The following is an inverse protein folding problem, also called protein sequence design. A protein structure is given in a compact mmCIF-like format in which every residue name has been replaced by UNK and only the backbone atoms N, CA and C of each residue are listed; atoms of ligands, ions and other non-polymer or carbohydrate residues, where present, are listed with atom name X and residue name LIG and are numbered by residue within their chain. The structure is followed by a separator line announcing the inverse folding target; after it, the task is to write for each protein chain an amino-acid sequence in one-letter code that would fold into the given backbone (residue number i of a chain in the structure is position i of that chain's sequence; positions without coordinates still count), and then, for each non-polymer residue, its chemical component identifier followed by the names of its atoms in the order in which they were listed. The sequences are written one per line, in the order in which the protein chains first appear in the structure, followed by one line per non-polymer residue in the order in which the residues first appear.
data_IF_196024340914
#
_entry.id   IF_196024340914
#
_cell.length_a   1.000
_cell.length_b   1.000
_cell.length_c   1.000
_cell.angle_alpha   90.00
_cell.angle_beta   90.00
_cell.angle_gamma   90.00
#
_symmetry.space_group_name_H-M   'P 1'
#
loop_
_entity.id
_entity.type
_entity.pdbx_description
1 polymer ?
#
# COMPACT_ATOMS: atom_id res chain seq x y z
N UNK A 1 57.43 10.46 0.63
CA UNK A 1 56.46 10.94 -0.25
C UNK A 1 55.33 10.00 -0.86
N UNK A 2 55.90 8.38 -0.90
CA UNK A 2 55.09 7.43 -1.61
C UNK A 2 53.97 7.08 -0.30
N UNK A 3 54.47 7.18 1.07
CA UNK A 3 53.28 7.40 1.80
C UNK A 3 52.77 8.60 2.23
N UNK A 4 53.00 9.40 1.66
CA UNK A 4 52.21 10.91 2.23
C UNK A 4 51.15 11.06 1.08
N UNK A 5 51.20 10.74 -0.21
CA UNK A 5 49.52 10.23 -1.47
C UNK A 5 49.08 9.17 -0.81
N UNK A 6 48.88 8.41 0.13
CA UNK A 6 47.95 7.46 0.34
C UNK A 6 47.18 7.84 1.50
N UNK A 7 47.69 8.65 2.48
CA UNK A 7 46.62 9.54 3.67
C UNK A 7 45.90 10.86 3.19
N UNK A 8 46.54 11.47 2.13
CA UNK A 8 45.44 12.45 1.31
C UNK A 8 44.21 11.80 0.64
N UNK A 9 44.32 10.15 0.30
CA UNK A 9 43.16 9.86 -0.19
C UNK A 9 42.13 9.41 1.09
N UNK A 10 42.90 8.93 2.03
CA UNK A 10 41.58 8.51 2.97
C UNK A 10 40.96 9.36 3.78
N UNK A 11 40.69 10.90 3.52
CA UNK A 11 40.11 12.15 3.53
C UNK A 11 38.67 12.46 2.79
N UNK A 12 38.48 11.82 2.03
CA UNK A 12 36.80 12.12 1.06
C UNK A 12 36.44 11.40 2.23
N UNK A 13 36.23 11.31 3.04
CA UNK A 13 34.66 11.22 3.58
C UNK A 13 33.72 11.92 2.68
N UNK A 14 32.73 10.93 1.86
CA UNK A 14 31.75 11.20 1.21
C UNK A 14 30.58 11.18 2.15
N UNK A 15 30.31 12.08 3.00
CA UNK A 15 29.00 12.70 3.41
C UNK A 15 27.60 11.84 3.09
N UNK A 16 26.90 10.72 2.93
CA UNK A 16 26.30 9.82 2.43
C UNK A 16 25.03 10.09 3.27
N UNK A 17 24.31 11.36 2.33
CA UNK A 17 23.10 11.90 2.45
C UNK A 17 21.84 10.75 3.02
N UNK A 18 21.73 10.07 3.74
CA UNK A 18 20.90 8.92 3.83
C UNK A 18 19.55 9.70 4.08
N UNK A 19 18.75 9.40 3.38
CA UNK A 19 17.12 9.97 3.21
C UNK A 19 17.23 8.68 4.01
N UNK A 20 15.82 9.30 4.91
CA UNK A 20 15.30 8.93 5.66
C UNK A 20 14.41 7.16 5.33
N UNK A 21 14.70 6.51 6.00
CA UNK A 21 13.75 5.02 5.11
C UNK A 21 12.78 4.89 6.26
N UNK A 22 11.74 4.93 6.47
CA UNK A 22 10.17 4.80 7.40
C UNK A 22 9.84 3.59 6.71
N UNK A 23 9.62 2.50 8.44
CA UNK A 23 8.99 1.23 7.99
C UNK A 23 7.48 1.98 7.90
N UNK A 24 6.99 1.32 6.81
CA UNK A 24 5.50 1.80 6.24
C UNK A 24 4.70 1.15 6.25
N UNK A 25 5.42 -0.73 6.70
CA UNK A 25 4.36 -1.28 6.07
C UNK A 25 4.16 -2.25 7.86
N UNK A 26 4.68 -1.24 8.88
CA UNK A 26 3.88 -1.93 10.46
C UNK A 26 3.56 -1.30 10.89
N UNK A 27 2.68 -1.41 11.62
CA UNK A 27 1.74 -0.43 12.86
C UNK A 27 1.45 -1.03 14.23
N UNK A 28 1.59 -0.46 15.26
CA UNK A 28 1.38 -0.17 16.39
C UNK A 28 0.23 0.17 16.79
N UNK A 29 -0.84 -0.84 17.64
CA UNK A 29 -2.13 -0.26 17.85
C UNK A 29 -2.17 -1.03 19.45
N UNK A 30 -3.13 0.18 20.16
CA UNK A 30 -3.45 0.01 21.73
C UNK A 30 -4.25 -1.24 21.77
N UNK A 31 -4.51 -1.97 22.39
CA UNK A 31 -5.43 -3.01 22.88
C UNK A 31 -6.21 -2.65 23.52
N UNK A 32 -7.90 -2.84 23.51
CA UNK A 32 -8.73 -2.54 24.25
C UNK A 32 -9.02 -3.43 25.12
N UNK A 33 -9.02 -3.30 26.38
CA UNK A 33 -8.58 -4.13 27.62
C UNK A 33 -9.88 -4.97 28.51
N UNK A 34 -10.80 -3.86 27.30
CA UNK A 34 -12.70 -4.53 27.65
C UNK A 34 -13.12 -5.23 26.55
N UNK A 35 -12.30 -5.93 25.89
CA UNK A 35 -12.69 -6.72 24.87
C UNK A 35 -12.28 -8.28 24.91
N UNK A 36 -12.97 -9.51 24.58
CA UNK A 36 -12.09 -10.52 24.36
C UNK A 36 -10.76 -10.41 23.47
N UNK A 37 -9.85 -11.28 24.21
CA UNK A 37 -8.28 -10.97 23.42
C UNK A 37 -8.49 -11.27 22.20
N UNK A 38 -9.37 -12.48 21.49
CA UNK A 38 -9.91 -12.18 20.34
C UNK A 38 -10.34 -11.62 19.60
N UNK A 39 -11.05 -10.45 19.92
CA UNK A 39 -11.83 -9.58 19.34
C UNK A 39 -10.85 -8.23 19.02
N UNK A 40 -10.11 -8.30 20.42
CA UNK A 40 -9.09 -6.76 20.86
C UNK A 40 -7.86 -7.13 18.95
N UNK A 41 -7.47 -8.30 19.50
CA UNK A 41 -6.31 -8.76 18.02
C UNK A 41 -7.18 -8.11 16.81
N UNK A 42 -8.54 -8.67 16.51
CA UNK A 42 -8.93 -9.13 15.41
C UNK A 42 -8.95 -7.31 14.62
N UNK A 43 -9.48 -6.42 15.82
CA UNK A 43 -10.27 -5.21 15.64
C UNK A 43 -8.91 -4.07 15.42
N UNK A 44 -7.43 -5.06 16.22
CA UNK A 44 -6.19 -4.02 16.15
C UNK A 44 -5.53 -4.28 14.78
N UNK A 45 -5.85 -5.96 13.91
CA UNK A 45 -5.51 -6.05 12.52
C UNK A 45 -6.17 -5.27 11.58
N UNK A 46 -7.07 -4.65 11.97
CA UNK A 46 -8.10 -4.07 10.82
C UNK A 46 -7.68 -2.66 11.38
N UNK A 47 -7.24 -1.96 12.56
CA UNK A 47 -7.12 -0.59 12.78
C UNK A 47 -5.49 -0.13 12.25
N UNK A 48 -4.58 -1.33 12.63
CA UNK A 48 -3.45 -1.43 11.89
C UNK A 48 -3.19 -1.46 10.19
N UNK A 49 -3.68 -1.96 9.77
CA UNK A 49 -3.91 -2.11 8.43
C UNK A 49 -4.26 -1.38 7.56
N UNK A 50 -5.60 0.11 8.13
CA UNK A 50 -5.65 0.98 7.81
C UNK A 50 -5.22 2.04 8.02
N UNK A 51 -4.18 2.43 9.37
CA UNK A 51 -3.09 3.07 8.86
C UNK A 51 -2.05 2.72 7.91
N UNK A 52 -1.50 1.42 7.83
CA UNK A 52 -0.66 1.01 7.00
C UNK A 52 -1.29 1.77 5.75
N UNK A 53 -2.36 1.09 4.66
CA UNK A 53 -2.92 2.22 4.08
C UNK A 53 -2.93 3.39 3.72
N UNK A 54 -3.32 4.10 4.72
CA UNK A 54 -3.53 5.30 4.25
C UNK A 54 -1.83 5.97 4.55
N UNK A 55 -0.79 5.41 5.19
CA UNK A 55 0.24 5.59 5.57
C UNK A 55 1.30 5.11 3.82
N UNK A 56 1.08 4.21 3.06
CA UNK A 56 1.49 3.89 2.17
C UNK A 56 0.63 4.70 0.78
N UNK A 57 -0.60 5.13 0.75
CA UNK A 57 -1.18 5.53 -0.39
C UNK A 57 -0.86 7.45 0.41
N UNK A 58 -0.23 7.53 1.39
CA UNK A 58 -0.59 8.90 1.49
C UNK A 58 -1.59 9.82 1.65
N UNK A 59 -3.00 8.92 1.53
CA UNK A 59 -3.97 9.25 1.18
C UNK A 59 -5.17 9.25 2.43
N UNK A 60 -5.11 10.14 3.14
CA UNK A 60 -6.38 9.60 4.05
C UNK A 60 -7.66 9.14 4.11
N UNK A 61 -8.64 9.14 2.95
CA UNK A 61 -9.47 8.67 2.30
C UNK A 61 -9.51 7.23 1.25
N UNK A 62 -8.04 6.76 1.69
CA UNK A 62 -7.78 5.36 0.83
C UNK A 62 -8.57 4.25 1.97
N UNK A 63 -9.25 4.54 2.83
CA UNK A 63 -9.89 3.52 3.84
C UNK A 63 -11.34 3.31 3.36
N UNK A 64 -12.12 4.49 2.59
CA UNK A 64 -13.08 4.45 2.17
C UNK A 64 -12.97 3.89 0.41
N UNK A 65 -12.55 3.69 0.10
CA UNK A 65 -12.28 2.93 -1.49
C UNK A 65 -13.28 1.13 -1.57
N UNK A 66 -13.78 1.39 -2.10
CA UNK A 66 -14.43 -0.04 -2.41
C UNK A 66 -12.92 -1.05 -2.21
N UNK A 67 -12.14 -1.30 -2.79
CA UNK A 67 -11.67 -2.30 -3.37
C UNK A 67 -10.66 -2.48 -1.58
N UNK A 68 -10.13 -1.34 -1.06
CA UNK A 68 -9.89 -1.38 0.55
C UNK A 68 -10.48 -1.90 1.40
N UNK A 69 -11.74 -1.98 1.21
CA UNK A 69 -12.95 -1.67 2.30
C UNK A 69 -13.46 -3.53 2.22
N UNK A 70 -12.82 -4.01 1.31
CA UNK A 70 -13.18 -5.42 0.68
C UNK A 70 -11.94 -6.47 1.08
N UNK A 71 -10.71 -5.76 1.23
CA UNK A 71 -9.61 -6.02 1.72
C UNK A 71 -9.42 -5.99 3.16
N UNK A 72 -9.91 -4.45 3.76
CA UNK A 72 -10.12 -5.14 5.17
C UNK A 72 -10.57 -5.78 6.10
N UNK A 73 -11.76 -5.96 5.27
CA UNK A 73 -12.47 -7.51 5.77
C UNK A 73 -11.57 -8.93 5.83
N UNK A 74 -10.61 -8.91 4.79
CA UNK A 74 -9.66 -10.22 4.39
C UNK A 74 -8.53 -9.89 5.10
N UNK A 75 -8.52 -8.83 6.62
CA UNK A 75 -6.75 -8.64 6.69
C UNK A 75 -5.91 -9.43 7.18
N UNK A 76 -6.09 -10.91 7.46
CA UNK A 76 -5.60 -11.70 8.08
C UNK A 76 -4.66 -12.37 6.98
N UNK A 77 -4.76 -12.31 5.56
CA UNK A 77 -3.63 -12.77 4.49
C UNK A 77 -3.02 -11.79 4.19
N UNK A 78 -2.89 -10.20 4.40
CA UNK A 78 -2.16 -9.36 4.64
C UNK A 78 -1.02 -8.88 5.59
N UNK A 79 -1.07 -9.72 6.92
CA UNK A 79 -0.24 -9.64 7.67
C UNK A 79 0.35 -11.28 7.37
N UNK A 80 2.03 -10.30 7.73
CA UNK A 80 3.19 -11.82 8.07
C UNK A 80 3.51 -11.60 9.35
N UNK A 81 3.62 -10.79 10.68
CA UNK A 81 3.93 -10.61 11.63
C UNK A 81 3.22 -10.20 12.74
N UNK A 82 3.18 -10.82 13.80
CA UNK A 82 1.80 -10.23 15.07
C UNK A 82 3.18 -10.37 16.22
N UNK A 83 3.14 -9.48 17.03
CA UNK A 83 4.40 -9.60 18.11
C UNK A 83 3.39 -8.16 19.10
N UNK A 84 3.17 -8.69 20.16
CA UNK A 84 2.69 -7.96 21.56
C UNK A 84 3.93 -7.23 22.45
N UNK A 85 3.21 -6.01 22.74
CA UNK A 85 4.49 -4.89 23.56
C UNK A 85 3.84 -4.48 24.19
N UNK A 86 4.14 -3.60 24.65
CA UNK A 86 3.29 -1.88 26.10
C UNK A 86 4.25 -0.79 25.65
N UNK A 87 3.16 0.32 25.77
CA UNK A 87 3.52 1.74 25.32
C UNK A 87 3.01 2.14 26.17
N UNK A 88 3.59 3.30 27.11
CA UNK A 88 2.66 3.96 28.38
C UNK A 88 1.82 2.53 29.14
N UNK A 89 2.26 2.10 29.44
CA UNK A 89 1.57 1.23 30.86
C UNK A 89 0.84 0.06 29.83
N UNK A 90 0.04 0.59 28.42
CA UNK A 90 -0.82 0.00 27.60
C UNK A 90 -0.90 -1.35 26.92
N UNK A 91 -1.32 -2.30 26.79
CA UNK A 91 -0.86 -3.27 25.95
C UNK A 91 -1.03 -2.81 24.66
N UNK A 92 -0.27 -3.10 23.45
CA UNK A 92 -0.42 -3.44 22.68
C UNK A 92 0.20 -4.70 21.21
N UNK A 93 -0.87 -4.33 20.33
CA UNK A 93 -0.40 -5.44 18.79
C UNK A 93 0.23 -4.66 18.17
N UNK A 94 1.73 -5.11 17.58
CA UNK A 94 2.41 -4.63 16.26
C UNK A 94 1.77 -5.16 15.78
N UNK A 95 1.71 -5.12 14.76
CA UNK A 95 1.24 -5.60 13.37
C UNK A 95 2.38 -5.19 12.07
N UNK A 96 2.48 -6.41 11.65
CA UNK A 96 3.45 -6.16 10.13
C UNK A 96 3.22 -7.07 8.77
N UNK A 97 2.79 -6.16 8.04
CA UNK A 97 2.09 -6.44 6.79
C UNK A 97 2.85 -6.71 5.17
N UNK A 98 2.34 -7.61 4.44
CA UNK A 98 3.21 -7.67 3.12
C UNK A 98 3.17 -6.44 2.49
N UNK A 99 4.34 -6.30 2.00
CA UNK A 99 4.88 -4.93 1.28
C UNK A 99 4.24 -5.45 -0.22
N UNK A 100 4.51 -6.49 -0.69
CA UNK A 100 3.83 -6.79 -2.08
C UNK A 100 2.45 -6.74 -2.45
N UNK A 101 1.51 -7.32 -1.45
CA UNK A 101 0.36 -7.49 -1.28
C UNK A 101 -0.07 -6.26 -1.05
N UNK A 102 0.32 -4.78 -0.48
CA UNK A 102 -0.17 -3.40 -0.28
C UNK A 102 -0.10 -2.74 -0.92
N UNK A 103 1.20 -3.06 -1.62
CA UNK A 103 1.11 -2.26 -2.96
C UNK A 103 0.42 -3.03 -4.28
N UNK A 104 0.18 -3.76 -4.45
CA UNK A 104 -0.96 -4.76 -5.05
C UNK A 104 -2.14 -4.01 -4.60
N UNK A 105 -2.95 -3.96 -3.55
CA UNK A 105 -3.91 -3.53 -3.36
C UNK A 105 -4.22 -2.02 -3.95
N UNK A 106 -3.45 -1.36 -3.28
CA UNK A 106 -3.19 0.24 -4.21
C UNK A 106 -2.98 0.71 -5.06
N UNK A 107 -2.12 -0.60 -5.83
CA UNK A 107 -2.69 0.01 -7.15
C UNK A 107 -3.89 -0.79 -8.47
N UNK A 108 -4.82 -2.04 -7.25
CA UNK A 108 -6.41 -1.99 -8.17
C UNK A 108 -6.73 -1.31 -7.25
N UNK A 109 -6.64 -0.34 -6.08
CA UNK A 109 -7.54 0.36 -6.27
C UNK A 109 -7.29 1.78 -6.53
N UNK A 110 -6.50 1.78 -7.47
CA UNK A 110 -5.75 2.81 -8.48
C UNK A 110 -5.58 4.46 -7.43
N UNK A 111 -5.07 3.84 -6.11
CA UNK A 111 -4.97 4.53 -5.09
C UNK A 111 -3.15 5.03 -5.35
N UNK A 112 -2.60 5.87 -4.96
CA UNK A 112 -1.13 6.30 -4.92
C UNK A 112 -0.37 5.26 -3.94
N UNK A 113 1.28 5.23 -4.75
CA UNK A 113 2.47 5.18 -3.81
C UNK A 113 3.28 5.85 -3.61
N UNK A 114 3.05 6.55 -1.72
CA UNK A 114 4.28 7.23 -1.01
C UNK A 114 5.20 6.62 -0.71
N UNK A 115 6.55 6.47 -1.49
CA UNK A 115 8.10 5.64 -1.43
C UNK A 115 8.21 5.93 0.09
N UNK A 116 8.64 4.61 1.07
CA UNK A 116 9.20 4.82 1.93
C UNK A 116 10.22 5.29 2.75
N UNK A 117 10.70 5.81 1.47
CA UNK A 117 12.15 7.30 1.46
C UNK A 117 11.47 8.60 1.48
N UNK A 118 11.55 9.34 2.83
CA UNK A 118 10.87 10.11 2.58
C UNK A 118 11.45 11.69 3.64
N UNK A 119 11.12 12.63 3.36
CA UNK A 119 11.93 14.10 3.90
C UNK A 119 11.49 14.22 4.87
N UNK A 120 12.91 13.85 5.79
CA UNK A 120 13.11 14.06 7.53
C UNK A 120 12.95 16.19 7.79
N UNK A 121 11.80 16.29 8.24
CA UNK A 121 11.59 17.50 9.19
C UNK A 121 12.31 18.25 10.43
N UNK A 122 13.07 18.86 10.48
CA UNK A 122 12.91 20.00 11.92
C UNK A 122 11.73 20.82 12.42
N UNK A 123 11.38 20.46 13.51
CA UNK A 123 10.13 21.22 13.72
C UNK A 123 10.45 21.52 15.24
N UNK A 124 10.65 23.05 14.29
CA UNK A 124 10.12 24.36 15.75
C UNK A 124 8.97 24.59 16.19
N UNK A 125 8.97 24.47 17.32
CA UNK A 125 7.70 24.59 18.07
C UNK A 125 7.52 25.74 19.17
N UNK A 126 7.52 26.53 19.04
CA UNK A 126 6.84 27.85 20.20
C UNK A 126 5.27 27.94 21.09
N UNK A 127 5.51 27.93 21.53
CA UNK A 127 4.06 27.80 22.46
C UNK A 127 3.98 29.57 22.92
N UNK A 128 2.51 30.11 23.10
CA UNK A 128 2.42 31.30 24.04
C UNK A 128 1.94 30.84 25.48
N UNK A 129 2.45 30.63 26.12
CA UNK A 129 2.10 30.32 27.51
C UNK A 129 1.29 31.61 27.96
N UNK A 130 1.18 31.81 29.77
CA UNK A 130 -0.13 33.16 30.04
C UNK A 130 0.94 34.25 30.41
N UNK A 131 2.04 34.08 30.78
CA UNK A 131 3.15 35.31 30.78
C UNK A 131 4.43 35.69 29.88
N UNK A 132 4.37 34.13 29.77
CA UNK A 132 5.88 34.44 28.21
C UNK A 132 5.91 33.12 27.22
N UNK A 133 6.76 32.79 26.31
CA UNK A 133 6.48 32.29 24.79
C UNK A 133 7.73 31.29 25.48
N UNK A 134 7.45 29.99 25.07
CA UNK A 134 8.41 29.06 25.29
C UNK A 134 9.29 28.54 24.15
N UNK A 135 10.40 27.73 23.87
CA UNK A 135 10.55 26.29 22.62
C UNK A 135 10.42 25.44 23.69
N UNK A 136 9.58 24.71 22.47
CA UNK A 136 9.32 23.35 22.56
C UNK A 136 10.55 22.45 22.37
N UNK A 137 10.97 21.77 23.26
CA UNK A 137 12.24 20.64 23.39
C UNK A 137 11.62 19.52 23.10
N UNK A 138 12.86 18.33 22.31
CA UNK A 138 12.43 17.05 22.32
C UNK A 138 11.43 16.50 23.67
N UNK A 139 11.96 17.23 24.92
CA UNK A 139 12.07 16.51 26.63
C UNK A 139 10.85 16.60 26.83
N UNK A 140 10.23 18.46 26.05
CA UNK A 140 9.35 18.90 26.69
C UNK A 140 7.98 17.85 27.03
N UNK A 141 7.37 18.26 28.05
CA UNK A 141 5.85 17.56 28.32
C UNK A 141 5.14 18.83 27.54
N UNK A 142 4.82 18.93 26.20
CA UNK A 142 3.66 19.30 25.71
C UNK A 142 2.41 18.91 24.30
N UNK A 143 1.90 18.75 24.88
CA UNK A 143 0.55 18.21 24.31
C UNK A 143 0.70 18.15 22.88
N UNK A 144 0.87 19.60 22.43
CA UNK A 144 1.23 19.56 21.05
C UNK A 144 2.11 18.57 20.55
N UNK A 145 3.50 18.92 21.05
CA UNK A 145 4.54 17.92 20.34
C UNK A 145 3.92 16.53 20.48
N UNK A 146 3.62 15.90 21.89
CA UNK A 146 2.92 14.77 21.43
C UNK A 146 1.88 14.62 20.38
N UNK A 147 1.08 15.41 20.46
CA UNK A 147 0.01 15.28 18.73
C UNK A 147 0.48 15.24 17.82
N UNK A 148 1.74 16.25 17.81
CA UNK A 148 2.73 16.23 16.42
C UNK A 148 3.37 15.19 16.25
N UNK A 149 3.88 14.18 17.01
CA UNK A 149 4.61 12.84 17.21
C UNK A 149 3.43 11.54 16.63
N UNK A 150 2.44 11.61 17.22
CA UNK A 150 1.81 10.94 17.00
C UNK A 150 1.04 10.34 15.54
N UNK A 151 0.48 12.04 15.12
CA UNK A 151 0.62 11.67 14.16
C UNK A 151 1.19 11.68 12.77
N UNK A 152 2.64 12.19 13.03
CA UNK A 152 3.92 11.66 12.12
C UNK A 152 4.03 10.41 12.07
N UNK A 153 3.93 9.81 13.42
CA UNK A 153 3.85 7.94 12.60
C UNK A 153 2.98 7.10 12.74
N UNK A 154 1.80 7.74 12.44
CA UNK A 154 0.28 7.48 11.48
C UNK A 154 0.45 7.62 10.27
N UNK A 155 1.11 8.84 9.80
CA UNK A 155 1.07 9.20 8.57
C UNK A 155 2.60 8.75 8.13
N UNK A 156 3.40 8.38 9.13
CA UNK A 156 5.03 7.78 8.80
C UNK A 156 5.76 9.46 7.76
N UNK A 157 5.46 10.31 8.56
CA UNK A 157 6.51 11.40 7.98
C UNK A 157 7.66 11.80 9.57
N UNK A 158 9.00 11.57 8.89
CA UNK A 158 9.90 11.22 9.67
C UNK A 158 10.01 13.11 10.38
N UNK A 159 10.28 13.06 11.69
CA UNK A 159 10.65 14.05 12.33
C UNK A 159 11.45 13.96 13.37
N UNK A 160 12.01 15.33 13.34
CA UNK A 160 13.06 15.76 14.27
C UNK A 160 12.88 17.27 15.01
N UNK A 161 12.92 16.81 16.23
CA UNK A 161 13.20 17.77 17.33
C UNK A 161 14.28 18.44 18.23
N UNK A 162 14.15 19.49 18.06
CA UNK A 162 15.66 20.16 18.71
C UNK A 162 15.80 19.67 20.45
N UNK A 163 17.10 19.22 20.64
CA UNK A 163 17.00 18.67 21.53
C UNK A 163 17.15 19.65 22.54
N UNK A 164 17.28 20.56 22.95
CA UNK A 164 17.43 21.83 23.85
C UNK A 164 19.01 21.83 24.41
N UNK A 165 20.08 21.36 24.02
CA UNK A 165 20.79 21.41 24.46
C UNK A 165 21.54 22.97 24.97
N UNK A 166 23.20 22.56 25.21
CA UNK A 166 23.86 24.53 25.31
C UNK A 166 23.61 24.96 24.08
N UNK A 167 24.25 24.41 23.06
CA UNK A 167 24.13 25.25 21.18
C UNK A 167 22.39 25.69 20.82
N UNK A 168 21.58 24.73 21.27
CA UNK A 168 20.59 25.24 20.75
C UNK A 168 19.63 26.16 21.75
N UNK A 169 20.01 26.39 22.75
CA UNK A 169 19.71 27.54 24.02
C UNK A 169 20.01 28.82 23.38
N UNK A 170 21.46 28.58 23.20
CA UNK A 170 22.28 29.38 22.98
C UNK A 170 22.47 30.43 21.40
N UNK A 171 21.74 29.37 20.54
CA UNK A 171 21.88 29.31 19.55
C UNK A 171 20.92 30.72 18.44
N UNK A 172 19.29 30.19 19.38
CA UNK A 172 18.01 30.74 18.74
C UNK A 172 17.29 31.04 19.82
N UNK A 173 15.88 32.50 19.72
CA UNK A 173 15.48 32.91 20.79
C UNK A 173 14.00 32.32 20.57
N UNK A 174 13.38 32.87 21.53
CA UNK A 174 12.08 32.79 20.74
C UNK A 174 11.11 33.71 19.82
N UNK A 175 11.64 34.93 20.02
CA UNK A 175 11.99 36.14 19.36
C UNK A 175 11.83 35.49 17.93
N UNK A 176 13.20 35.03 17.48
CA UNK A 176 13.46 34.68 16.24
C UNK A 176 12.45 33.65 15.60
N UNK A 177 12.21 32.58 16.44
CA UNK A 177 11.25 31.48 15.90
C UNK A 177 9.94 32.34 15.72
N UNK A 178 9.20 33.35 17.00
CA UNK A 178 8.26 34.07 16.80
C UNK A 178 7.63 35.08 15.62
N UNK A 179 9.25 35.79 15.36
CA UNK A 179 9.05 36.37 14.11
C UNK A 179 9.42 35.79 12.77
N UNK A 180 9.86 34.80 12.66
CA UNK A 180 10.16 33.91 11.74
C UNK A 180 10.93 34.25 11.20
N UNK A 181 12.26 34.97 11.89
CA UNK A 181 13.51 34.72 11.06
C UNK A 181 14.29 34.05 10.80
N UNK A 182 14.12 34.29 9.09
CA UNK A 182 15.05 33.10 8.14
C UNK A 182 16.26 33.00 8.79
N UNK A 183 17.40 33.73 9.10
CA UNK A 183 18.49 33.57 9.24
C UNK A 183 19.06 32.70 10.54
N UNK A 184 18.84 33.58 11.92
CA UNK A 184 18.23 32.36 13.00
C UNK A 184 17.95 31.00 12.54
N UNK A 185 16.94 31.36 12.26
CA UNK A 185 16.30 29.68 12.34
C UNK A 185 17.48 28.35 11.12
N UNK A 186 17.50 29.31 10.15
CA UNK A 186 18.39 28.12 9.12
C UNK A 186 19.58 27.98 10.22
N UNK A 187 20.66 29.01 10.52
CA UNK A 187 21.80 28.98 11.54
C UNK A 187 21.76 27.71 12.46
N UNK A 188 20.65 27.92 13.32
CA UNK A 188 20.11 26.96 14.68
C UNK A 188 19.87 25.60 13.64
N UNK A 189 19.08 25.72 12.73
CA UNK A 189 19.01 24.53 12.20
C UNK A 189 20.00 23.51 11.36
N UNK A 190 21.34 23.85 10.91
CA UNK A 190 22.32 23.53 10.27
C UNK A 190 22.94 22.37 10.84
N UNK A 191 23.20 22.11 12.33
CA UNK A 191 23.40 21.04 12.98
C UNK A 191 22.49 20.06 12.87
N UNK A 192 21.15 19.87 12.02
CA UNK A 192 20.21 18.62 12.23
C UNK A 192 20.79 18.52 10.95
N UNK A 193 20.60 17.16 10.77
CA UNK A 193 20.86 16.09 9.26
C UNK A 193 19.27 16.59 8.76
N UNK A 194 18.97 16.97 8.54
CA UNK A 194 17.41 17.32 8.21
C UNK A 194 17.04 17.67 6.41
N UNK A 195 15.78 17.73 5.71
CA UNK A 195 15.48 18.02 4.58
C UNK A 195 14.87 19.36 4.82
N UNK A 196 14.03 19.27 5.43
CA UNK A 196 13.28 20.63 5.83
C UNK A 196 13.19 21.06 7.17
N UNK A 197 12.45 22.45 7.20
CA UNK A 197 12.08 22.88 8.09
C UNK A 197 10.97 23.05 8.61
N UNK A 198 9.67 22.86 9.45
CA UNK A 198 8.63 23.38 9.93
C UNK A 198 8.62 23.48 11.15
N UNK A 199 8.42 25.35 11.30
CA UNK A 199 8.11 26.12 12.07
C UNK A 199 6.51 26.42 12.83
N UNK A 200 6.98 26.12 13.59
CA UNK A 200 4.85 25.86 14.44
C UNK A 200 5.15 26.90 15.56
N UNK A 201 3.79 27.51 15.50
CA UNK A 201 3.44 28.54 16.51
C UNK A 201 2.34 28.47 16.99
N UNK A 202 2.29 28.40 18.21
CA UNK A 202 0.73 27.85 19.22
C UNK A 202 0.46 29.18 20.01
N UNK A 203 -0.42 29.64 19.83
CA UNK A 203 -1.39 30.35 20.35
C UNK A 203 -2.94 29.97 20.84
N UNK A 204 -2.83 28.99 22.13
CA UNK A 204 -4.23 28.69 22.76
C UNK A 204 -3.96 27.69 21.71
N UNK A 205 -5.81 27.72 21.35
CA UNK A 205 -6.05 26.57 20.09
C UNK A 205 -6.41 26.70 18.67
N UNK A 206 -5.09 27.63 18.59
CA UNK A 206 -4.51 28.17 16.97
C UNK A 206 -3.12 27.57 16.69
N UNK A 207 -3.00 27.31 15.86
CA UNK A 207 -1.48 26.72 14.85
C UNK A 207 -1.18 27.48 13.98
N UNK A 208 0.02 28.77 13.77
CA UNK A 208 0.55 28.75 12.61
C UNK A 208 1.25 27.91 12.03
N UNK A 209 1.73 27.92 11.18
CA UNK A 209 2.52 27.37 10.59
C UNK A 209 3.23 27.43 9.35
N UNK A 210 4.94 27.10 9.59
CA UNK A 210 5.26 27.42 8.27
C UNK A 210 6.69 26.20 7.75
N UNK A 211 6.45 25.98 6.53
CA UNK A 211 7.51 24.99 5.69
C UNK A 211 8.27 25.59 4.91
N UNK A 212 9.43 25.37 5.14
CA UNK A 212 10.79 25.71 4.58
C UNK A 212 10.81 24.22 4.06
N UNK A 213 10.30 23.89 2.71
CA UNK A 213 10.70 22.49 2.04
C UNK A 213 12.13 22.69 1.03
N UNK A 214 12.79 22.93 2.00
CA UNK A 214 14.65 23.18 1.82
C UNK A 214 15.39 23.12 2.84
N UNK A 215 16.62 22.38 2.31
CA UNK A 215 17.62 22.21 3.98
C UNK A 215 17.90 23.53 4.14
N UNK A 216 18.15 23.53 5.14
CA UNK A 216 18.63 24.40 6.48
C UNK A 216 19.64 25.93 5.64
N UNK A 217 20.55 25.21 5.40
CA UNK A 217 21.54 25.44 4.75
C UNK A 217 21.35 26.92 3.68
N UNK A 218 19.98 26.08 3.03
CA UNK A 218 19.72 26.71 1.48
C UNK A 218 18.37 27.76 1.83
N UNK A 219 17.85 28.03 3.11
CA UNK A 219 16.31 28.56 3.51
C UNK A 219 16.83 29.95 3.48
N UNK A 220 18.10 30.89 3.60
CA UNK A 220 18.59 31.80 3.27
C UNK A 220 18.71 32.40 1.85
N UNK A 221 19.02 31.57 0.79
CA UNK A 221 19.10 31.60 -0.64
C UNK A 221 17.68 31.28 -1.04
N UNK A 222 17.39 32.55 -1.67
CA UNK A 222 15.79 32.56 -2.51
C UNK A 222 15.53 31.69 -3.44
N UNK A 223 15.36 30.30 -3.31
CA UNK A 223 15.04 29.39 -4.63
C UNK A 223 13.37 29.43 -4.08
N UNK A 224 13.04 28.75 -3.26
CA UNK A 224 11.42 28.51 -2.70
C UNK A 224 11.40 29.38 -1.52
N UNK A 225 9.88 29.62 -2.28
CA UNK A 225 8.84 30.31 -1.29
C UNK A 225 8.51 29.63 -0.18
N UNK A 226 8.33 29.60 1.54
CA UNK A 226 7.98 28.49 2.19
C UNK A 226 6.21 28.70 1.89
N UNK A 227 5.83 27.58 2.40
CA UNK A 227 4.56 27.18 2.22
C UNK A 227 3.99 27.27 3.82
N UNK A 228 2.86 28.44 4.42
CA UNK A 228 2.34 29.02 5.44
C UNK A 228 1.10 28.20 5.18
N UNK A 229 0.09 28.06 6.84
CA UNK A 229 -0.69 28.08 6.67
C UNK A 229 -1.35 28.04 8.43
N UNK A 230 -2.78 28.14 8.33
CA UNK A 230 -3.29 27.86 10.11
C UNK A 230 -3.80 26.98 10.37
N UNK A 231 -4.08 25.82 11.25
CA UNK A 231 -4.93 25.13 11.74
C UNK A 231 -5.64 25.65 13.51
N UNK A 232 -6.78 25.39 13.90
CA UNK A 232 -7.29 25.56 15.01
C UNK A 232 -8.40 24.20 15.27
N UNK A 233 -8.77 24.48 16.29
CA UNK A 233 -9.38 23.29 17.60
C UNK A 233 -8.40 22.53 18.57
N UNK A 234 -9.01 21.60 19.01
CA UNK A 234 -7.98 21.04 20.12
C UNK A 234 -6.92 20.34 19.30
N UNK A 235 -7.66 19.36 17.85
CA UNK A 235 -6.68 18.44 17.14
C UNK A 235 -5.90 19.19 16.23
N UNK A 236 -5.67 21.02 16.40
CA UNK A 236 -4.91 21.56 15.47
C UNK A 236 -3.67 20.87 14.95
N UNK A 237 -3.17 20.42 15.80
CA UNK A 237 -1.46 20.05 15.90
C UNK A 237 -1.50 19.01 14.70
N UNK A 238 -2.40 18.12 14.89
CA UNK A 238 -2.67 16.68 14.40
C UNK A 238 -2.77 17.32 12.42
N UNK A 239 -3.80 18.08 12.93
CA UNK A 239 -4.10 19.10 11.23
C UNK A 239 -3.23 19.52 10.47
N UNK A 240 -2.08 20.18 11.29
CA UNK A 240 -1.02 21.02 10.30
C UNK A 240 0.00 19.29 9.86
N UNK A 241 0.25 18.30 10.56
CA UNK A 241 0.74 17.36 10.17
C UNK A 241 0.17 16.94 9.01
N UNK A 242 -1.40 16.25 8.95
CA UNK A 242 -1.92 16.49 7.93
C UNK A 242 -1.49 16.77 6.67
N UNK A 243 -1.72 18.13 6.85
CA UNK A 243 -1.92 18.80 5.91
C UNK A 243 -0.23 19.01 4.77
N UNK A 244 1.12 19.12 5.87
CA UNK A 244 2.61 18.59 5.47
C UNK A 244 2.32 17.32 4.93
N UNK A 245 1.81 16.18 5.57
CA UNK A 245 1.92 14.43 4.99
C UNK A 245 1.28 14.91 3.32
N UNK A 246 0.08 15.64 3.59
CA UNK A 246 -0.44 15.50 2.60
C UNK A 246 0.66 16.42 1.01
N UNK A 247 0.92 17.26 1.57
CA UNK A 247 2.13 18.06 0.55
C UNK A 247 2.98 17.43 -0.27
N UNK A 248 3.74 16.40 0.89
CA UNK A 248 4.53 15.69 0.44
C UNK A 248 4.18 14.06 -0.14
N UNK A 249 3.15 13.77 -0.04
CA UNK A 249 2.38 12.82 -0.69
C UNK A 249 2.40 13.29 -2.08
N UNK A 250 1.68 14.10 -2.18
CA UNK A 250 1.08 14.76 -3.13
C UNK A 250 2.25 14.80 -4.74
N UNK A 251 3.47 15.12 -3.59
CA UNK A 251 4.42 15.76 -4.51
C UNK A 251 5.62 14.41 -5.39
N UNK A 252 5.44 13.08 -4.45
CA UNK A 252 6.27 12.30 -4.33
C UNK A 252 5.81 10.94 -4.54
N UNK A 253 4.13 11.15 -4.40
CA UNK A 253 3.52 9.59 -4.61
C UNK A 253 3.25 9.42 -6.04
N UNK A 254 3.72 7.77 -6.47
CA UNK A 254 3.32 7.48 -7.50
C UNK A 254 2.27 6.83 -7.79
N UNK A 255 1.42 7.31 -8.80
CA UNK A 255 0.17 6.17 -9.22
C UNK A 255 0.27 5.52 -10.07
N UNK A 256 1.24 4.09 -10.22
CA UNK A 256 0.90 3.00 -10.96
C UNK A 256 0.13 2.40 -11.49
N UNK A 257 0.00 3.35 -12.70
CA UNK A 257 -1.10 2.92 -13.65
C UNK A 257 -1.20 1.26 -13.82
N UNK A 258 -2.37 0.67 -14.38
CA UNK A 258 -3.19 -0.60 -13.44
C UNK A 258 -2.57 -1.58 -14.71
N UNK A 259 -1.65 -1.09 -15.53
CA UNK A 259 -1.07 -2.17 -16.15
C UNK A 259 0.28 -2.90 -15.53
N UNK A 260 0.69 -2.43 -14.56
CA UNK A 260 1.00 -3.71 -13.63
C UNK A 260 0.71 -4.51 -12.26
N UNK A 261 -0.64 -4.71 -12.42
CA UNK A 261 -1.46 -5.68 -11.62
C UNK A 261 -1.26 -6.70 -12.86
N UNK A 262 -0.98 -8.00 -12.31
CA UNK A 262 -0.61 -9.03 -12.94
C UNK A 262 -2.22 -9.59 -13.25
N UNK A 263 -2.09 -9.31 -14.47
CA UNK A 263 -3.40 -10.57 -14.55
C UNK A 263 -3.28 -11.57 -15.38
N UNK A 264 -4.00 -12.43 -15.09
CA UNK A 264 -3.39 -13.84 -15.54
C UNK A 264 -5.07 -14.22 -16.29
N UNK A 265 -4.91 -15.00 -17.47
CA UNK A 265 -5.88 -15.30 -18.29
C UNK A 265 -6.06 -16.75 -17.31
N UNK A 266 -7.13 -17.33 -16.88
CA UNK A 266 -7.51 -18.91 -16.51
C UNK A 266 -8.59 -19.55 -17.19
N UNK A 267 -8.11 -20.64 -17.22
CA UNK A 267 -9.05 -21.44 -18.33
C UNK A 267 -9.31 -22.69 -17.60
N UNK A 268 -10.40 -22.77 -17.10
CA UNK A 268 -11.12 -24.18 -16.61
C UNK A 268 -12.05 -24.97 -17.31
N UNK A 269 -11.98 -26.28 -17.70
CA UNK A 269 -12.30 -27.15 -18.35
C UNK A 269 -13.53 -28.16 -17.31
N UNK A 270 -14.33 -28.29 -18.01
CA UNK A 270 -15.35 -29.69 -17.25
C UNK A 270 -16.15 -28.44 -16.04
N UNK A 271 -16.35 -27.26 -16.47
CA UNK A 271 -17.38 -26.97 -15.39
C UNK A 271 -18.64 -26.64 -16.63
N UNK A 272 -19.38 -27.64 -16.33
CA UNK A 272 -20.41 -28.55 -16.56
C UNK A 272 -22.26 -27.46 -16.20
N UNK A 273 -22.63 -27.19 -15.04
CA UNK A 273 -23.51 -26.66 -14.69
C UNK A 273 -23.01 -25.22 -13.93
N UNK A 274 -24.02 -24.64 -13.74
CA UNK A 274 -24.55 -23.53 -12.71
C UNK A 274 -23.84 -23.81 -11.03
N UNK A 275 -24.03 -24.79 -10.83
CA UNK A 275 -23.44 -25.01 -9.30
C UNK A 275 -21.79 -24.72 -9.45
N UNK A 276 -21.40 -26.00 -10.27
CA UNK A 276 -20.00 -26.23 -10.67
C UNK A 276 -18.96 -24.39 -10.61
N UNK A 277 -20.66 -23.81 -11.95
CA UNK A 277 -19.42 -22.30 -12.05
C UNK A 277 -19.55 -21.67 -10.75
N UNK A 278 -20.66 -21.00 -10.19
CA UNK A 278 -20.33 -20.72 -9.16
C UNK A 278 -19.45 -20.97 -7.75
N UNK A 279 -19.65 -22.38 -7.52
CA UNK A 279 -18.12 -22.95 -6.51
C UNK A 279 -17.21 -22.57 -7.10
N UNK A 280 -16.46 -22.85 -8.50
CA UNK A 280 -15.25 -22.09 -8.36
C UNK A 280 -15.09 -20.77 -8.69
N UNK A 281 -15.98 -19.57 -8.97
CA UNK A 281 -16.10 -18.41 -9.02
C UNK A 281 -15.96 -18.33 -7.02
N UNK A 282 -16.79 -18.62 -6.60
CA UNK A 282 -16.46 -18.42 -5.40
C UNK A 282 -15.44 -19.04 -4.45
N UNK A 283 -14.36 -20.12 -4.85
CA UNK A 283 -13.31 -20.04 -4.52
C UNK A 283 -12.22 -19.47 -5.10
N UNK A 284 -12.53 -19.12 -6.14
CA UNK A 284 -11.28 -17.96 -6.57
C UNK A 284 -11.26 -16.78 -5.96
N UNK A 285 -12.44 -16.47 -5.87
CA UNK A 285 -12.79 -15.02 -5.17
C UNK A 285 -12.38 -15.10 -3.55
N UNK A 286 -12.33 -16.56 -2.97
CA UNK A 286 -11.65 -16.56 -1.70
C UNK A 286 -10.34 -16.73 -1.97
N UNK A 287 -9.51 -16.98 -2.86
CA UNK A 287 -8.10 -17.21 -2.56
C UNK A 287 -7.16 -15.82 -2.21
N UNK A 288 -6.54 -15.87 -1.51
CA UNK A 288 -5.50 -14.49 -0.62
C UNK A 288 -5.07 -13.76 -2.04
N UNK A 289 -4.43 -14.46 -2.87
CA UNK A 289 -3.78 -13.84 -4.04
C UNK A 289 -4.73 -13.26 -4.70
N UNK A 290 -5.76 -13.33 -5.16
CA UNK A 290 -7.39 -12.94 -5.92
C UNK A 290 -7.78 -11.59 -5.19
N UNK A 291 -7.86 -10.92 -6.36
CA UNK A 291 -8.27 -9.66 -6.17
C UNK A 291 -9.64 -9.20 -6.54
N UNK A 292 -9.96 -9.74 -8.15
CA UNK A 292 -10.80 -9.82 -9.00
C UNK A 292 -10.68 -11.35 -9.61
N UNK A 293 -12.17 -11.21 -10.12
CA UNK A 293 -12.18 -12.60 -11.03
C UNK A 293 -13.37 -12.08 -11.96
N UNK A 294 -12.88 -11.53 -13.25
CA UNK A 294 -13.83 -11.34 -14.43
C UNK A 294 -13.69 -12.14 -15.55
N UNK A 295 -14.91 -12.99 -15.80
CA UNK A 295 -15.63 -13.63 -16.77
C UNK A 295 -15.23 -12.68 -18.15
N UNK A 296 -14.12 -13.71 -18.99
CA UNK A 296 -13.76 -13.19 -20.28
C UNK A 296 -15.00 -14.49 -21.03
N UNK A 297 -15.42 -15.32 -20.68
CA UNK A 297 -15.78 -16.36 -21.63
C UNK A 297 -16.63 -17.68 -21.45
N UNK A 298 -17.70 -18.15 -21.51
CA UNK A 298 -18.17 -19.64 -21.26
C UNK A 298 -18.73 -20.12 -22.32
N UNK A 299 -18.20 -21.07 -22.89
CA UNK A 299 -18.31 -21.93 -23.69
C UNK A 299 -18.02 -23.08 -23.43
N UNK A 300 -19.11 -24.63 -24.20
CA UNK A 300 -18.97 -26.05 -23.81
C UNK A 300 -18.19 -26.33 -23.26
N UNK A 301 -18.76 -26.07 -21.75
CA UNK A 301 -18.12 -26.59 -20.20
C UNK A 301 -16.70 -26.25 -19.72
N UNK A 302 -16.62 -25.18 -20.26
CA UNK A 302 -15.06 -24.24 -20.68
C UNK A 302 -15.44 -22.84 -19.90
N UNK A 303 -14.52 -22.79 -18.96
CA UNK A 303 -14.90 -21.32 -18.28
C UNK A 303 -13.64 -20.57 -18.70
N UNK A 304 -13.56 -19.20 -19.39
CA UNK A 304 -12.07 -18.62 -19.27
C UNK A 304 -12.60 -16.91 -18.42
N UNK A 305 -11.36 -17.22 -17.30
CA UNK A 305 -11.91 -15.75 -16.26
C UNK A 305 -10.25 -14.96 -16.31
N UNK A 306 -10.22 -13.79 -16.34
CA UNK A 306 -9.52 -12.77 -16.37
C UNK A 306 -8.83 -12.79 -14.70
N UNK A 307 -8.25 -12.94 -14.21
CA UNK A 307 -7.94 -12.98 -12.92
C UNK A 307 -6.61 -11.69 -12.49
N UNK A 308 -7.70 -10.93 -11.61
CA UNK A 308 -6.62 -9.80 -11.37
C UNK A 308 -5.88 -10.42 -9.99
N UNK A 309 -4.34 -10.45 -10.24
CA UNK A 309 -4.08 -10.70 -8.41
C UNK A 309 -3.45 -9.77 -7.64
N UNK A 310 -3.69 -10.07 -6.23
CA UNK A 310 -3.29 -9.32 -5.54
C UNK A 310 -1.34 -9.15 -5.21
N UNK A 311 -1.35 -10.42 -5.26
CA UNK A 311 0.36 -11.11 -5.29
C UNK A 311 1.07 -11.78 -6.67
N UNK A 312 1.96 -12.45 -6.60
CA UNK A 312 2.69 -13.30 -7.84
C UNK A 312 1.58 -14.06 -8.39
N UNK A 313 1.59 -14.51 -9.94
CA UNK A 313 1.30 -15.77 -10.71
C UNK A 313 1.46 -17.22 -9.80
N UNK A 314 3.24 -17.35 -9.23
CA UNK A 314 3.63 -17.99 -8.52
C UNK A 314 3.21 -18.53 -7.39
N UNK A 315 2.19 -17.37 -6.66
CA UNK A 315 1.35 -17.66 -5.66
C UNK A 315 0.24 -18.01 -5.40
N UNK A 316 -0.38 -17.71 -6.61
CA UNK A 316 -1.67 -18.03 -6.82
C UNK A 316 -1.54 -19.51 -7.61
N UNK A 317 -0.62 -20.01 -8.75
CA UNK A 317 -0.92 -21.18 -8.51
C UNK A 317 -0.21 -22.37 -7.54
N UNK A 318 0.26 -21.88 -6.47
CA UNK A 318 0.66 -22.32 -5.17
C UNK A 318 -1.07 -22.75 -4.16
N UNK A 319 -1.85 -21.42 -4.27
CA UNK A 319 -2.99 -21.87 -3.69
C UNK A 319 -3.75 -22.50 -4.46
N UNK A 320 -3.53 -22.35 -5.65
CA UNK A 320 -4.28 -23.52 -6.47
C UNK A 320 -3.95 -24.69 -6.95
N UNK A 321 -2.97 -24.98 -5.83
CA UNK A 321 -2.23 -26.67 -5.89
C UNK A 321 -3.55 -27.34 -4.22
N UNK A 322 -3.86 -26.82 -3.37
CA UNK A 322 -4.22 -26.68 -2.30
C UNK A 322 -5.44 -26.43 -2.70
N UNK A 323 -6.08 -26.11 -3.55
CA UNK A 323 -7.56 -26.74 -3.98
C UNK A 323 -7.47 -28.04 -4.34
N UNK A 324 -8.70 -29.06 -3.86
CA UNK A 324 -8.86 -30.12 -3.78
C UNK A 324 -9.74 -30.22 -5.06
N UNK A 325 -10.41 -29.37 -5.22
CA UNK A 325 -11.71 -29.28 -6.53
C UNK A 325 -10.71 -29.29 -8.18
N UNK A 326 -9.54 -28.68 -7.71
CA UNK A 326 -9.09 -28.31 -8.99
C UNK A 326 -7.90 -28.97 -9.82
N UNK A 327 -7.29 -29.37 -10.81
CA UNK A 327 -6.11 -29.98 -11.15
C UNK A 327 -5.55 -29.31 -12.49
N UNK A 328 -4.23 -29.07 -12.26
CA UNK A 328 -3.44 -27.78 -13.49
C UNK A 328 -3.13 -28.99 -14.41
N UNK A 329 -3.70 -28.62 -15.30
CA UNK A 329 -2.99 -29.16 -16.82
C UNK A 329 -2.12 -28.63 -17.89
N UNK A 330 -0.48 -29.75 -17.39
CA UNK A 330 0.38 -28.83 -17.77
C UNK A 330 0.42 -29.23 -19.21
N UNK A 331 0.66 -28.31 -20.29
CA UNK A 331 1.03 -28.25 -21.44
C UNK A 331 2.30 -28.99 -21.84
N UNK A 332 2.03 -29.94 -22.41
CA UNK A 332 3.37 -30.57 -22.65
C UNK A 332 3.39 -29.82 -24.20
N UNK A 333 4.83 -29.38 -23.99
CA UNK A 333 5.54 -28.25 -25.01
C UNK A 333 5.95 -29.16 -25.60
N UNK A 334 5.07 -29.40 -26.53
CA UNK A 334 6.36 -30.21 -27.73
C UNK A 334 7.23 -29.04 -29.06
N UNK A 335 7.25 -28.05 -28.03
CA UNK A 335 7.95 -27.00 -28.48
C UNK A 335 9.71 -27.29 -28.54
N UNK A 336 10.21 -27.96 -27.21
CA UNK A 336 11.14 -28.28 -26.50
C UNK A 336 12.41 -29.46 -27.10
N UNK A 337 11.64 -30.04 -28.12
CA UNK A 337 12.14 -31.59 -28.69
C UNK A 337 12.75 -31.05 -30.10
N UNK A 338 13.04 -30.23 -30.81
CA UNK A 338 13.38 -30.21 -31.68
C UNK A 338 15.15 -29.48 -31.53
N UNK A 339 16.60 -29.89 -31.96
CA UNK A 339 17.62 -29.31 -32.42
C UNK A 339 17.27 -28.19 -32.77
N UNK A 340 18.36 -26.77 -31.79
CA UNK A 340 18.12 -25.63 -32.25
C UNK A 340 18.16 -25.49 -34.21
N UNK A 341 19.60 -26.52 -34.42
CA UNK A 341 20.12 -26.54 -36.16
C UNK A 341 18.62 -26.86 -37.13
N UNK A 342 17.02 -27.07 -36.71
CA UNK A 342 16.26 -27.39 -37.37
C UNK A 342 15.28 -26.21 -37.54
N UNK A 343 15.32 -25.41 -36.29
CA UNK A 343 14.55 -24.39 -36.05
C UNK A 343 15.01 -22.95 -37.53
N UNK A 344 16.13 -22.82 -37.51
CA UNK A 344 16.58 -22.35 -38.36
C UNK A 344 16.77 -22.23 -39.78
N UNK A 345 16.33 -23.59 -40.02
CA UNK A 345 16.35 -23.90 -41.49
C UNK A 345 14.91 -24.06 -41.69
N UNK A 346 13.71 -23.74 -41.16
CA UNK A 346 12.44 -23.86 -41.01
C UNK A 346 11.90 -22.18 -41.48
N UNK A 347 12.83 -21.37 -40.42
CA UNK A 347 12.29 -20.22 -40.38
C UNK A 347 13.46 -19.48 -42.06
N UNK A 348 14.18 -20.24 -42.69
CA UNK A 348 14.10 -19.18 -43.94
C UNK A 348 12.96 -18.66 -45.05
N UNK A 349 12.98 -17.53 -44.44
CA UNK A 349 12.03 -16.76 -45.13
C UNK A 349 11.58 -17.24 -46.45
N UNK A 350 10.40 -17.41 -46.66
CA UNK A 350 9.65 -16.82 -48.26
C UNK A 350 9.60 -15.23 -48.09
N UNK A 351 10.90 -14.73 -48.41
CA UNK A 351 10.52 -13.31 -48.68
C UNK A 351 9.32 -13.13 -49.55
N UNK A 352 8.51 -12.94 -49.10
CA UNK A 352 7.24 -12.00 -50.42
C UNK A 352 7.05 -11.19 -50.40
N UNK A 353 8.03 -10.58 -51.57
CA UNK A 353 8.33 -9.44 -52.19
C UNK A 353 7.34 -9.32 -53.15
N UNK A 354 6.64 -8.52 -52.69
CA UNK A 354 4.93 -8.12 -53.64
C UNK A 354 5.57 -6.81 -54.48
N UNK A 355 5.89 -7.73 -56.10
CA UNK A 355 6.42 -6.98 -57.38
C UNK A 355 5.37 -5.88 -57.95
N UNK A 356 5.50 -4.60 -57.48
CA UNK A 356 4.23 -3.37 -58.20
C UNK A 356 5.06 -3.78 -59.41
N UNK A 357 3.97 -3.09 -60.24
CA UNK A 357 3.86 -2.97 -61.83
C UNK A 357 5.03 -1.95 -62.36
N UNK A 358 5.49 -1.09 -61.55
CA UNK A 358 6.72 -0.52 -61.90
C UNK A 358 7.80 -1.05 -61.30
N UNK A 359 8.40 -2.14 -61.11
CA UNK A 359 9.52 -2.78 -60.96
C UNK A 359 10.27 -2.14 -59.60
N UNK A 360 9.55 -1.98 -58.42
CA UNK A 360 10.22 -1.77 -57.21
C UNK A 360 9.50 -2.56 -56.53
N UNK A 361 10.39 -3.42 -55.33
CA UNK A 361 9.73 -4.62 -54.26
C UNK A 361 10.11 -3.52 -53.06
N UNK A 362 8.94 -3.64 -52.50
CA UNK A 362 8.72 -2.98 -51.33
C UNK A 362 8.44 -4.25 -50.05
N UNK A 363 9.27 -3.90 -48.98
CA UNK A 363 8.90 -5.17 -47.66
C UNK A 363 7.52 -4.71 -47.25
N UNK A 364 6.52 -5.64 -47.05
CA UNK A 364 5.75 -5.85 -46.23
C UNK A 364 5.84 -5.23 -44.87
N UNK A 365 4.82 -4.75 -44.40
CA UNK A 365 5.09 -3.96 -42.81
C UNK A 365 5.09 -5.51 -42.13
N UNK A 366 6.28 -5.93 -41.29
CA UNK A 366 6.33 -7.10 -40.00
C UNK A 366 5.15 -6.61 -39.20
N UNK A 367 4.50 -7.47 -39.29
CA UNK A 367 3.50 -7.88 -38.22
C UNK A 367 3.90 -7.86 -37.18
N UNK A 368 3.65 -7.11 -36.06
CA UNK A 368 4.09 -7.24 -34.69
C UNK A 368 3.60 -8.85 -34.11
N UNK A 369 4.12 -9.47 -33.82
CA UNK A 369 4.22 -10.97 -33.34
C UNK A 369 3.95 -10.30 -31.74
N UNK A 370 1.97 -10.20 -31.65
CA UNK A 370 1.51 -10.46 -30.43
C UNK A 370 2.26 -11.38 -29.31
N UNK A 371 2.79 -11.07 -28.11
CA UNK A 371 3.03 -11.93 -27.19
C UNK A 371 2.13 -12.78 -27.08
N UNK A 372 2.24 -14.15 -27.27
CA UNK A 372 1.24 -15.40 -26.61
C UNK A 372 0.82 -15.03 -25.33
N UNK A 373 -0.31 -14.52 -24.85
CA UNK A 373 -0.94 -14.21 -23.93
C UNK A 373 -0.81 -15.68 -22.32
N UNK A 374 0.06 -15.44 -21.71
CA UNK A 374 0.38 -16.49 -21.22
C UNK A 374 -1.16 -17.29 -19.99
N UNK A 375 -1.61 -18.09 -20.76
CA UNK A 375 -3.06 -18.82 -20.03
C UNK A 375 -2.78 -19.86 -19.67
N UNK A 376 -2.83 -20.23 -18.22
CA UNK A 376 -3.12 -21.24 -17.42
C UNK A 376 -4.36 -22.02 -17.81
N UNK A 377 -4.33 -23.67 -17.27
CA UNK A 377 -5.53 -24.69 -17.96
C UNK A 377 -5.41 -25.50 -16.37
N UNK A 378 -6.79 -25.46 -16.08
CA UNK A 378 -6.91 -26.14 -14.86
C UNK A 378 -8.40 -27.22 -15.45
N UNK A 379 -8.50 -28.29 -14.71
CA UNK A 379 -9.89 -28.73 -14.89
C UNK A 379 -10.51 -29.10 -13.64
N UNK A 380 -11.63 -28.99 -13.60
CA UNK A 380 -12.41 -28.61 -12.36
C UNK A 380 -12.90 -30.00 -12.40
N UNK A 381 -12.76 -30.30 -10.95
CA UNK A 381 -12.95 -31.73 -10.00
C UNK A 381 -14.25 -31.90 -8.94
N UNK A 382 -14.31 -30.64 -8.89
CA UNK A 382 -15.54 -30.23 -7.94
C UNK A 382 -16.71 -31.44 -8.08
N UNK A 383 -17.62 -31.95 -6.45
CA UNK A 383 -18.91 -33.15 -6.84
C UNK A 383 -19.96 -32.27 -7.61
N UNK A 384 -19.90 -33.12 -8.61
CA UNK A 384 -21.29 -33.29 -9.01
C UNK A 384 -22.50 -33.16 -8.39
N UNK A 385 -23.68 -33.38 -8.15
CA UNK A 385 -24.79 -32.90 -7.34
C UNK A 385 -24.82 -34.33 -8.54
N UNK A 386 -25.25 -35.50 -7.48
CA UNK A 386 -25.71 -36.71 -8.02
C UNK A 386 -27.04 -36.27 -7.81
N UNK A 387 -27.87 -35.87 -8.57
CA UNK A 387 -29.27 -35.94 -8.69
C UNK A 387 -30.28 -35.89 -7.00
N UNK A 388 -30.87 -34.96 -6.97
CA UNK A 388 -31.53 -35.08 -5.92
C UNK A 388 -32.42 -36.24 -5.75
N UNK A 389 -32.83 -36.82 -4.68
CA UNK A 389 -34.17 -38.04 -4.94
C UNK A 389 -35.31 -37.10 -5.03
N UNK A 390 -36.36 -38.00 -6.57
CA UNK A 390 -37.58 -37.52 -6.51
C UNK A 390 -38.20 -38.02 -5.61
N UNK A 391 -38.67 -37.28 -5.05
CA UNK A 391 -39.67 -37.46 -3.76
C UNK A 391 -41.19 -37.58 -4.44
N UNK A 392 -40.94 -38.63 -4.69
CA UNK A 392 -42.27 -39.04 -4.87
C UNK A 392 -43.36 -38.73 -4.42
N UNK A 393 -44.28 -37.65 -4.56
CA UNK A 393 -45.34 -37.15 -3.86
C UNK A 393 -46.69 -38.08 -4.42
N UNK A 394 -46.81 -39.16 -3.23
CA UNK A 394 -48.21 -39.90 -3.17
C UNK A 394 -49.29 -38.97 -2.87
N UNK A 395 -50.43 -38.90 -3.44
CA UNK A 395 -51.77 -38.46 -2.92
C UNK A 395 -52.49 -39.42 -2.04
N UNK A 396 -52.00 -38.90 -0.45
CA UNK A 396 -53.27 -39.23 -0.19
C UNK A 396 -54.44 -38.27 0.24
N UNK A 397 -55.85 -39.23 0.07
CA UNK A 397 -56.71 -38.94 -0.25
C UNK A 397 -57.25 -39.67 1.24
N UNK A 398 -58.13 -38.16 2.00
CA UNK A 398 -58.16 -38.33 3.91
C UNK A 398 -58.91 -37.18 3.92
N UNK A 399 -60.30 -37.09 3.45
CA UNK A 399 -61.85 -36.47 3.72
C UNK A 399 -61.32 -37.06 5.15
N UNK A 400 -61.61 -35.79 6.45
CA UNK A 400 -62.83 -36.26 7.52
C UNK A 400 -62.62 -35.09 8.67
N UNK A 401 -64.00 -34.37 8.55
CA UNK A 401 -65.03 -33.94 9.89
C UNK A 401 -64.14 -32.53 10.62
N UNK A 402 -65.27 -31.32 10.31
CA UNK A 402 -65.52 -30.17 11.16
C UNK A 402 -66.00 -31.16 11.81
N UNK A 403 -66.02 -30.82 13.51
CA UNK A 403 -66.82 -30.05 14.85
C UNK A 403 -66.11 -29.96 15.74
N UNK A 404 -66.28 -28.90 16.19
CA UNK A 404 -66.19 -28.27 17.61
C UNK A 404 -65.37 -28.43 18.59
N UNK A 405 -64.77 -27.40 19.50
CA UNK A 405 -65.32 -27.47 20.92
C UNK A 405 -64.84 -25.83 20.92
N UNK A 406 -65.75 -24.64 21.08
CA UNK A 406 -65.64 -23.45 21.88
C UNK A 406 -65.28 -23.74 23.19
N UNK A 407 -64.67 -22.61 24.26
CA UNK A 407 -64.45 -22.68 25.37
C UNK A 407 -63.65 -23.13 26.29
N UNK A 408 -62.37 -23.10 26.36
CA UNK A 408 -62.52 -21.59 28.11
C UNK A 408 -61.17 -20.98 27.90
#
# INVERSE_FOLDING_TARGET
MRYFILFMFASFSFQSFALTNVDVFQSEVVLNSEQSSKDADAQARIEGMKAVVIRVSGDRNATSNPTVIKALRQNAQYVTQLSYGQREGEKTLRVSFSAPHIRSLLSQAQLPIWPSVRANLLVWIVEEGPSERSIVWEHSSSDVLKQVRDQAQVRGLPLTVPVGDFDDVTGINTSDLWGGFVQPISKSSERYPVDGVLLVKVQGNQIRWTLYDQKPNKMSSVSRAPLSGMSSGQDAATKVVDKISDYYARNNAVVLASESSESIKVKFNQVNDAFSFFSLENQLKALGSVAAVDILKVQDGQVTFDIHLLSTQQEFEQEMERLSDTKKIEKTDFVNSMPIAQMIEKNSVEETLVKHQDGSYEQAPLVPVIPSEIMLEYEWQGKKISSLPKTSISPAVGEENVEDIIEE
#
